data_IF_019207293612
#
_entry.id   IF_019207293612
#
_cell.length_a   1.000
_cell.length_b   1.000
_cell.length_c   1.000
_cell.angle_alpha   90.00
_cell.angle_beta   90.00
_cell.angle_gamma   90.00
#
_symmetry.space_group_name_H-M   'P 1'
#
loop_
_entity.id
_entity.type
_entity.pdbx_description
1 polymer ?
#
# COMPACT_ATOMS: atom_id res chain seq x y z
N UNK A 1 -7.36 -20.77 -17.23
CA UNK A 1 -8.13 -21.01 -18.63
C UNK A 1 -7.76 -19.19 -19.62
N UNK A 2 -7.51 -18.73 -20.42
CA UNK A 2 -7.35 -17.68 -21.18
C UNK A 2 -7.93 -16.90 -21.69
N UNK A 3 -8.33 -15.79 -21.41
CA UNK A 3 -9.13 -14.75 -22.07
C UNK A 3 -8.87 -13.61 -22.69
N UNK A 4 -9.09 -13.32 -23.82
CA UNK A 4 -8.49 -12.07 -24.45
C UNK A 4 -9.23 -10.63 -24.10
N UNK A 5 -8.54 -9.93 -24.36
CA UNK A 5 -8.93 -8.41 -23.67
C UNK A 5 -8.22 -7.35 -24.57
N UNK A 6 -8.75 -6.46 -25.10
CA UNK A 6 -8.09 -5.19 -25.76
C UNK A 6 -8.18 -4.40 -24.99
N UNK A 7 -6.49 -4.18 -25.06
CA UNK A 7 -6.29 -3.29 -24.09
C UNK A 7 -5.42 -1.81 -24.79
N UNK A 8 -6.15 -0.64 -24.96
CA UNK A 8 -5.37 0.04 -25.62
C UNK A 8 -5.22 -0.32 -27.54
N UNK A 9 -6.07 -0.58 -27.70
CA UNK A 9 -6.33 -1.09 -29.53
C UNK A 9 -5.50 -2.39 -29.54
N UNK A 10 -4.39 -2.74 -28.58
CA UNK A 10 -3.84 -4.19 -28.74
C UNK A 10 -4.84 -5.26 -27.90
N UNK A 11 -4.54 -6.29 -28.65
CA UNK A 11 -5.27 -7.71 -28.24
C UNK A 11 -3.99 -8.25 -26.91
N UNK A 12 -4.54 -8.31 -25.99
CA UNK A 12 -3.71 -9.65 -25.07
C UNK A 12 -4.47 -10.47 -24.66
N UNK A 13 -3.61 -11.49 -24.01
CA UNK A 13 -4.14 -12.48 -23.07
C UNK A 13 -4.02 -12.63 -21.48
N UNK A 14 -4.65 -12.94 -21.29
CA UNK A 14 -4.77 -12.90 -19.74
C UNK A 14 -5.16 -14.45 -18.89
N UNK A 15 -4.71 -14.96 -18.22
CA UNK A 15 -4.82 -15.89 -16.95
C UNK A 15 -5.54 -15.84 -15.89
N UNK A 16 -5.94 -16.65 -15.31
CA UNK A 16 -6.82 -16.17 -13.64
C UNK A 16 -5.49 -16.14 -12.76
N UNK A 17 -4.64 -16.94 -13.33
CA UNK A 17 -3.25 -16.39 -12.03
C UNK A 17 -2.92 -15.22 -12.19
N UNK A 18 -2.90 -14.63 -13.18
CA UNK A 18 -2.09 -12.99 -13.46
C UNK A 18 -0.86 -13.04 -13.93
N UNK A 19 -1.12 -14.00 -15.39
CA UNK A 19 -0.13 -14.08 -15.98
C UNK A 19 -0.77 -13.31 -17.44
N UNK A 20 0.48 -12.04 -17.99
CA UNK A 20 -0.74 -11.81 -19.41
C UNK A 20 0.44 -11.91 -20.69
N UNK A 21 -0.22 -12.66 -21.79
CA UNK A 21 0.37 -13.06 -23.56
C UNK A 21 0.53 -12.51 -24.24
N UNK A 22 1.00 -12.64 -25.31
CA UNK A 22 0.95 -11.97 -26.65
C UNK A 22 -0.14 -12.88 -27.02
N UNK A 23 -0.48 -12.21 -28.47
CA UNK A 23 -1.08 -13.39 -29.58
C UNK A 23 -0.37 -14.67 -29.92
N UNK A 24 1.04 -14.24 -29.84
CA UNK A 24 1.75 -15.72 -30.23
C UNK A 24 2.59 -16.27 -28.85
N UNK A 25 1.16 -16.34 -27.76
CA UNK A 25 1.54 -17.22 -26.70
C UNK A 25 2.82 -17.07 -25.51
N UNK A 26 3.37 -15.60 -26.24
CA UNK A 26 4.90 -15.52 -25.22
C UNK A 26 4.09 -14.46 -24.33
N UNK A 27 4.49 -14.67 -23.02
CA UNK A 27 4.86 -14.04 -21.45
C UNK A 27 4.81 -12.70 -22.03
N UNK A 28 4.51 -11.84 -21.87
CA UNK A 28 4.67 -9.91 -21.25
C UNK A 28 5.92 -10.16 -20.80
N UNK A 29 7.13 -9.32 -20.56
CA UNK A 29 7.67 -9.10 -19.42
C UNK A 29 7.30 -8.21 -18.22
N UNK A 30 7.34 -8.65 -17.32
CA UNK A 30 6.64 -7.69 -16.24
C UNK A 30 7.36 -6.69 -15.66
N UNK A 31 7.57 -5.85 -14.91
CA UNK A 31 8.06 -4.52 -15.01
C UNK A 31 7.44 -4.92 -13.32
N UNK A 32 8.71 -4.99 -12.19
CA UNK A 32 8.92 -4.74 -10.87
C UNK A 32 9.17 -3.64 -10.49
N UNK A 33 8.99 -2.55 -10.81
CA UNK A 33 10.14 -1.07 -10.28
C UNK A 33 9.20 -0.21 -9.38
N UNK A 34 7.85 -0.47 -9.56
CA UNK A 34 6.91 0.32 -9.02
C UNK A 34 6.19 -0.71 -7.76
N UNK A 35 5.34 -0.13 -7.50
CA UNK A 35 4.47 0.12 -6.36
C UNK A 35 3.22 -1.48 -6.70
N UNK A 36 3.00 -1.18 -7.87
CA UNK A 36 2.50 -3.00 -9.08
C UNK A 36 3.38 -2.54 -9.39
N UNK A 37 2.83 -4.58 -9.94
CA UNK A 37 3.34 -5.18 -11.80
C UNK A 37 2.77 -4.43 -12.81
N UNK A 38 3.44 -4.70 -13.77
CA UNK A 38 3.19 -3.62 -14.81
C UNK A 38 3.33 -4.39 -16.22
N UNK A 39 3.12 -4.31 -17.14
CA UNK A 39 3.34 -4.68 -18.22
C UNK A 39 3.86 -3.78 -19.50
N UNK A 40 4.61 -2.99 -20.07
CA UNK A 40 4.33 -2.28 -21.36
C UNK A 40 4.01 -2.61 -22.72
N UNK A 41 2.80 -1.60 -23.04
CA UNK A 41 1.68 -1.88 -23.96
C UNK A 41 2.07 -0.36 -24.69
N UNK A 42 2.28 -0.44 -25.96
CA UNK A 42 2.29 0.73 -26.95
C UNK A 42 3.57 1.56 -26.60
N UNK A 43 3.47 2.55 -25.78
CA UNK A 43 3.86 3.50 -25.66
C UNK A 43 3.76 3.99 -23.95
N UNK A 44 3.23 3.27 -23.39
CA UNK A 44 2.94 3.27 -21.25
C UNK A 44 2.94 2.02 -21.05
N UNK A 45 3.26 1.98 -19.26
CA UNK A 45 2.64 0.71 -18.77
C UNK A 45 1.65 0.69 -18.06
N UNK A 46 1.19 -0.40 -18.49
CA UNK A 46 -0.13 -0.98 -17.74
C UNK A 46 -0.29 -2.14 -16.57
N UNK A 47 -1.12 -2.00 -15.42
CA UNK A 47 -0.90 -2.21 -14.46
C UNK A 47 -1.26 -4.09 -14.87
N UNK A 48 -1.31 -4.78 -14.51
CA UNK A 48 -1.06 -5.93 -14.31
C UNK A 48 -2.76 -6.78 -13.61
N UNK A 49 -2.84 -6.41 -12.16
CA UNK A 49 -4.62 -6.53 -11.93
C UNK A 49 -5.30 -5.79 -12.57
N UNK A 50 -4.89 -4.45 -13.23
CA UNK A 50 -6.38 -3.79 -13.59
C UNK A 50 -6.77 -4.72 -14.63
N UNK A 51 -5.82 -5.09 -15.60
CA UNK A 51 -6.21 -6.29 -16.46
C UNK A 51 -6.96 -7.54 -16.38
N UNK A 52 -6.36 -8.00 -15.47
CA UNK A 52 -6.69 -9.26 -14.85
C UNK A 52 -8.51 -9.36 -14.24
N UNK A 53 -8.32 -8.03 -13.89
CA UNK A 53 -10.01 -7.48 -13.01
C UNK A 53 -10.58 -7.37 -14.00
N UNK A 54 -10.34 -6.36 -15.27
CA UNK A 54 -11.19 -6.49 -16.47
C UNK A 54 -11.65 -7.46 -16.98
N UNK A 55 -10.52 -8.65 -17.03
CA UNK A 55 -10.95 -10.03 -17.62
C UNK A 55 -11.90 -10.87 -17.13
N UNK A 56 -11.92 -11.35 -15.86
CA UNK A 56 -12.15 -12.21 -14.88
C UNK A 56 -13.58 -11.79 -14.12
N UNK A 57 -13.27 -10.27 -13.70
CA UNK A 57 -14.13 -9.42 -12.07
C UNK A 57 -14.94 -9.01 -12.84
N UNK A 58 -16.38 -9.38 -12.72
CA UNK A 58 -17.67 -8.63 -13.49
C UNK A 58 -17.92 -7.40 -12.56
N UNK A 59 -17.52 -6.08 -12.85
CA UNK A 59 -17.89 -4.93 -12.51
C UNK A 59 -19.22 -3.96 -12.64
N UNK A 60 -20.23 -4.76 -12.27
CA UNK A 60 -21.23 -4.00 -12.22
C UNK A 60 -21.87 -2.53 -11.84
N UNK A 61 -20.81 -2.54 -10.98
CA UNK A 61 -21.54 -1.05 -10.49
C UNK A 61 -20.47 0.12 -10.85
N UNK A 62 -19.12 -0.44 -12.03
CA UNK A 62 -18.89 0.50 -12.75
C UNK A 62 -17.50 0.88 -11.66
N UNK A 63 -17.10 0.20 -10.77
CA UNK A 63 -15.80 0.78 -9.63
C UNK A 63 -15.01 1.11 -10.78
N UNK A 64 -13.98 2.14 -10.28
CA UNK A 64 -12.63 2.79 -10.44
C UNK A 64 -11.41 1.85 -9.90
N UNK A 65 -11.67 1.61 -8.87
CA UNK A 65 -10.39 0.58 -8.06
C UNK A 65 -10.41 -1.01 -7.90
N UNK A 66 -9.49 -1.28 -8.27
CA UNK A 66 -8.86 -2.76 -8.10
C UNK A 66 -8.30 -2.51 -6.55
N UNK A 67 -8.85 -4.04 -5.63
CA UNK A 67 -8.11 -3.81 -4.65
C UNK A 67 -7.52 -5.03 -4.63
N UNK A 68 -6.18 -5.59 -3.97
CA UNK A 68 -5.78 -6.65 -3.41
C UNK A 68 -5.84 -7.05 -2.48
N UNK A 69 -6.87 -8.34 -2.31
CA UNK A 69 -7.20 -8.84 -0.72
C UNK A 69 -6.48 -8.89 0.51
N UNK A 70 -5.38 -9.86 -0.55
CA UNK A 70 -4.20 -10.14 0.75
C UNK A 70 -3.42 -9.13 0.73
N UNK A 71 -3.72 -7.92 0.32
CA UNK A 71 -2.87 -6.80 0.30
C UNK A 71 -1.56 -7.01 -0.03
N UNK A 72 -1.47 -8.38 -0.80
CA UNK A 72 0.16 -8.73 -1.86
C UNK A 72 0.24 -7.94 -2.74
N UNK A 73 0.19 -6.33 -3.79
CA UNK A 73 0.59 -6.24 -4.65
C UNK A 73 0.94 -6.47 -5.74
N UNK A 74 1.39 -7.83 -5.69
CA UNK A 74 2.59 -8.70 -6.67
C UNK A 74 1.74 -9.99 -7.26
N UNK A 75 0.16 -10.39 -5.65
CA UNK A 75 -0.60 -11.23 -6.16
C UNK A 75 -1.65 -10.78 -7.04
N UNK A 76 -1.44 -11.32 -8.47
CA UNK A 76 -2.41 -10.74 -9.45
C UNK A 76 -3.47 -11.56 -9.84
N UNK A 77 -3.72 -12.91 -9.20
CA UNK A 77 -4.46 -13.92 -9.54
C UNK A 77 -5.86 -12.89 -9.34
N UNK A 78 -6.85 -13.63 -10.23
CA UNK A 78 -8.15 -13.17 -9.98
C UNK A 78 -9.16 -13.08 -8.97
N UNK A 79 -8.80 -14.50 -8.27
CA UNK A 79 -9.38 -15.00 -6.86
C UNK A 79 -9.10 -13.69 -5.76
N UNK A 80 -7.82 -13.02 -5.77
CA UNK A 80 -7.47 -12.33 -4.99
C UNK A 80 -7.57 -10.47 -5.05
N UNK A 81 -8.12 -10.29 -6.53
CA UNK A 81 -8.25 -8.87 -6.78
C UNK A 81 -10.20 -8.58 -6.51
N UNK A 82 -10.43 -7.59 -6.08
CA UNK A 82 -12.24 -6.85 -6.14
C UNK A 82 -12.09 -5.49 -6.61
N UNK A 83 -12.98 -5.20 -7.70
CA UNK A 83 -13.58 -4.04 -8.17
C UNK A 83 -14.09 -3.54 -6.56
N UNK A 84 -13.78 -2.23 -6.05
CA UNK A 84 -13.85 -1.60 -4.75
C UNK A 84 -13.90 -0.17 -5.26
N UNK A 85 -14.75 0.75 -4.00
CA UNK A 85 -14.61 2.25 -4.09
C UNK A 85 -12.78 2.58 -3.29
N UNK A 86 -12.40 3.66 -4.31
CA UNK A 86 -11.89 3.99 -3.54
C UNK A 86 -11.91 4.37 -2.01
N UNK A 87 -12.93 4.85 -1.31
CA UNK A 87 -13.47 4.76 0.21
C UNK A 87 -13.18 3.53 0.41
N UNK A 88 -13.61 2.43 0.13
CA UNK A 88 -13.82 1.11 0.79
C UNK A 88 -12.23 0.98 1.26
N UNK A 89 -11.62 0.54 -0.12
CA UNK A 89 -10.28 0.35 -0.05
C UNK A 89 -9.59 0.97 0.74
N UNK A 90 -9.37 2.30 1.18
CA UNK A 90 -8.98 3.04 2.31
C UNK A 90 -9.54 2.40 3.75
N UNK A 91 -10.80 2.25 3.91
CA UNK A 91 -10.97 2.07 4.74
C UNK A 91 -10.71 0.63 5.43
N UNK A 92 -10.97 -0.26 4.38
CA UNK A 92 -10.30 -1.89 4.25
C UNK A 92 -9.18 -1.71 5.10
N UNK A 93 -7.89 -1.48 4.65
CA UNK A 93 -6.06 -0.82 4.75
C UNK A 93 -6.45 -0.25 6.37
N UNK A 94 -7.49 0.71 6.69
CA UNK A 94 -7.84 1.01 8.00
C UNK A 94 -8.16 0.08 9.16
N UNK A 95 -9.13 -0.45 8.94
CA UNK A 95 -9.87 -1.44 9.63
C UNK A 95 -8.53 -2.70 10.20
N UNK A 96 -7.94 -2.91 9.33
CA UNK A 96 -7.00 -4.20 9.25
C UNK A 96 -5.73 -3.56 10.23
N UNK A 97 -5.44 -2.22 10.26
CA UNK A 97 -4.50 -1.55 10.82
C UNK A 97 -4.51 -1.21 12.08
N UNK A 98 -5.77 -0.96 12.47
CA UNK A 98 -6.71 -0.60 13.32
C UNK A 98 -6.78 -1.61 14.29
N UNK A 99 -7.41 -2.73 13.77
CA UNK A 99 -7.41 -4.24 14.48
C UNK A 99 -5.83 -4.75 14.94
N UNK A 100 -4.91 -4.48 14.85
CA UNK A 100 -3.46 -4.06 15.73
C UNK A 100 -3.50 -3.09 16.08
N UNK A 101 -3.40 -2.00 17.10
CA UNK A 101 -2.66 -0.89 16.87
C UNK A 101 -1.98 -1.39 17.49
N UNK A 102 -0.44 -0.94 17.32
CA UNK A 102 0.77 -0.86 18.29
C UNK A 102 0.26 0.01 18.98
N UNK A 103 0.00 0.03 20.49
CA UNK A 103 -0.97 1.05 21.03
C UNK A 103 0.27 1.36 22.12
N UNK A 104 0.69 3.15 21.81
CA UNK A 104 1.80 3.30 21.92
C UNK A 104 1.24 3.50 23.42
N UNK A 105 2.13 2.88 24.10
CA UNK A 105 1.57 3.29 25.87
C UNK A 105 1.87 4.74 26.36
N UNK A 106 3.63 5.14 26.10
CA UNK A 106 4.12 5.96 26.37
C UNK A 106 5.01 6.86 25.06
N UNK A 107 5.43 8.10 25.04
CA UNK A 107 5.93 8.84 24.21
C UNK A 107 6.90 9.33 25.01
N UNK A 108 8.31 9.65 25.14
CA UNK A 108 9.29 10.11 25.33
C UNK A 108 9.58 10.58 24.99
N UNK A 109 10.09 12.50 25.31
CA UNK A 109 11.08 13.52 24.60
C UNK A 109 12.53 13.20 25.00
N UNK A 110 13.25 13.21 25.01
CA UNK A 110 14.69 13.41 24.87
C UNK A 110 15.72 14.56 24.51
N UNK A 111 16.80 14.53 25.58
CA UNK A 111 17.67 15.51 24.67
C UNK A 111 18.57 14.34 24.26
N UNK A 112 19.79 15.41 23.34
CA UNK A 112 20.91 14.63 22.47
C UNK A 112 21.58 13.65 23.23
N UNK A 113 21.65 13.63 24.47
CA UNK A 113 22.79 12.67 25.15
C UNK A 113 21.30 11.16 25.72
N UNK A 114 20.22 11.55 25.48
CA UNK A 114 19.22 10.65 26.13
C UNK A 114 18.33 10.26 27.03
N UNK A 115 18.89 11.71 27.62
CA UNK A 115 18.13 12.15 28.81
C UNK A 115 16.89 12.77 28.93
N UNK A 116 16.04 12.03 29.51
CA UNK A 116 14.06 11.85 29.09
C UNK A 116 14.08 13.48 29.74
N UNK A 117 12.98 14.74 28.94
CA UNK A 117 13.15 15.78 29.34
C UNK A 117 11.07 16.01 28.65
N UNK A 118 10.49 14.76 28.50
CA UNK A 118 8.83 14.92 28.92
C UNK A 118 8.36 13.67 28.69
N UNK A 119 7.42 13.44 28.81
CA UNK A 119 6.60 11.58 29.10
C UNK A 119 4.81 12.40 28.23
N UNK A 120 4.84 11.81 27.12
CA UNK A 120 3.11 11.46 27.20
C UNK A 120 2.44 10.32 26.95
N UNK A 121 1.33 10.64 26.70
CA UNK A 121 0.20 9.15 26.40
C UNK A 121 0.48 8.94 24.97
N UNK A 122 1.01 9.09 24.33
CA UNK A 122 0.73 8.86 22.44
C UNK A 122 1.81 10.46 21.99
N UNK A 123 1.82 9.68 20.35
CA UNK A 123 2.21 10.49 19.50
C UNK A 123 1.47 12.23 19.03
N UNK A 124 0.10 12.08 19.74
CA UNK A 124 -0.96 13.19 19.29
C UNK A 124 -0.29 14.00 20.45
N UNK A 125 -0.69 13.24 21.24
CA UNK A 125 -0.64 14.47 23.03
C UNK A 125 1.40 15.30 22.89
N UNK A 126 2.12 14.22 22.46
CA UNK A 126 3.05 14.39 22.18
C UNK A 126 3.04 15.91 20.94
N UNK A 127 2.79 16.02 20.07
CA UNK A 127 2.48 16.68 18.99
C UNK A 127 2.07 17.75 18.68
N UNK A 128 0.96 17.92 19.79
CA UNK A 128 -0.14 19.11 20.32
C UNK A 128 0.93 19.58 21.51
N UNK A 129 1.51 18.93 22.66
CA UNK A 129 2.50 19.84 23.67
C UNK A 129 3.47 20.37 23.14
N UNK A 130 4.31 19.99 21.73
CA UNK A 130 5.91 20.20 21.38
C UNK A 130 5.51 21.13 20.30
N UNK A 131 4.23 20.90 19.04
CA UNK A 131 4.20 22.06 18.31
C UNK A 131 4.75 20.80 16.64
N UNK A 132 5.69 19.62 17.39
CA UNK A 132 6.08 18.92 16.30
C UNK A 132 5.45 17.70 15.56
N UNK A 133 5.58 17.66 14.31
CA UNK A 133 4.15 16.94 13.86
C UNK A 133 4.36 15.46 14.08
N UNK A 134 3.15 14.95 14.79
CA UNK A 134 3.39 13.51 15.57
C UNK A 134 3.67 12.35 14.51
N UNK A 135 3.94 12.39 13.07
CA UNK A 135 4.73 11.14 12.02
C UNK A 135 5.99 11.74 12.23
N UNK A 136 6.70 13.02 12.19
CA UNK A 136 7.96 13.08 12.47
C UNK A 136 8.88 12.71 13.61
N UNK A 137 7.51 12.76 15.32
CA UNK A 137 8.02 12.49 16.25
C UNK A 137 7.71 10.77 16.30
N UNK A 138 6.76 10.03 15.85
CA UNK A 138 6.63 8.61 15.30
C UNK A 138 8.22 8.05 14.78
N UNK A 139 8.54 8.70 13.15
CA UNK A 139 9.66 7.80 12.65
C UNK A 139 10.64 7.97 13.22
N UNK A 140 11.29 9.14 13.94
CA UNK A 140 12.15 8.73 15.27
C UNK A 140 11.91 8.11 16.21
N UNK A 141 11.07 7.48 17.07
CA UNK A 141 10.82 6.98 18.22
C UNK A 141 11.04 5.20 17.12
N UNK A 142 10.31 4.84 16.24
CA UNK A 142 10.69 3.73 15.40
C UNK A 142 12.42 3.45 14.81
N UNK A 143 12.82 4.70 14.94
CA UNK A 143 14.36 4.07 14.44
C UNK A 143 14.59 4.67 12.71
N UNK A 144 13.64 5.24 12.16
CA UNK A 144 14.24 5.45 11.14
C UNK A 144 14.70 7.36 10.61
N UNK A 145 14.10 7.97 11.84
CA UNK A 145 15.25 9.35 12.05
C UNK A 145 15.58 9.41 13.09
N UNK A 146 17.06 10.15 13.11
CA UNK A 146 17.71 10.05 14.73
C UNK A 146 17.24 10.83 15.37
N UNK A 147 16.75 12.02 14.70
CA UNK A 147 16.04 12.89 15.63
C UNK A 147 14.59 13.43 14.94
N UNK A 148 14.07 14.23 15.73
CA UNK A 148 12.79 15.30 15.25
C UNK A 148 12.65 16.71 16.08
N UNK A 149 12.56 17.57 15.69
CA UNK A 149 12.64 18.96 15.99
C UNK A 149 13.88 19.37 17.06
N UNK A 150 14.88 18.74 16.96
CA UNK A 150 16.34 18.81 17.65
C UNK A 150 16.22 18.13 18.77
N UNK A 151 15.28 16.77 19.10
CA UNK A 151 15.32 15.82 20.07
C UNK A 151 15.41 13.95 19.41
N UNK A 152 15.14 13.54 20.53
CA UNK A 152 15.92 12.20 20.33
C UNK A 152 13.92 11.79 21.07
N UNK A 153 13.65 10.84 20.23
CA UNK A 153 11.79 10.49 20.56
C UNK A 153 11.92 8.53 20.92
N UNK A 154 11.67 8.57 22.32
CA UNK A 154 11.31 7.07 22.27
C UNK A 154 10.21 6.91 22.39
N UNK A 155 9.25 5.32 22.62
CA UNK A 155 8.22 5.10 22.77
C UNK A 155 8.33 3.45 23.36
N UNK A 156 7.44 3.26 24.21
CA UNK A 156 6.48 2.07 24.52
C UNK A 156 5.75 1.28 23.70
N UNK A 157 5.33 0.07 23.21
CA UNK A 157 4.80 -0.04 22.69
C UNK A 157 3.81 -1.46 23.57
N UNK A 158 2.51 -1.74 23.63
CA UNK A 158 2.03 -2.98 24.30
C UNK A 158 1.79 -3.57 22.66
#
# INVERSE_FOLDING_TARGET
MRKKINILGIDVYADDSGHIFRENGEEYKVNHSGRYDRIWLKSRYVAIHRIIATAFIPNPNRYDTVNHIDENKRNNAASNLEWCTQKHNSRAYVKKHIENPILVKKVFKCDLNGNVLGEYDGFVEAAKATGIHRNAIRYCAIGRNKTSGGYIWKAIFE
#
